data_IF_196070607790
#
_entry.id   IF_196070607790
#
_cell.length_a   1.000
_cell.length_b   1.000
_cell.length_c   1.000
_cell.angle_alpha   90.00
_cell.angle_beta   90.00
_cell.angle_gamma   90.00
#
_symmetry.space_group_name_H-M   'P 1'
#
loop_
_entity.id
_entity.type
_entity.pdbx_description
1 polymer ?
#
# COMPACT_ATOMS: atom_id res chain seq x y z
N UNK A 1 -19.56 26.33 0.29
CA UNK A 1 -20.10 25.46 1.26
C UNK A 1 -19.15 24.65 0.56
N UNK A 2 -17.90 24.34 0.92
CA UNK A 2 -17.14 22.97 0.71
C UNK A 2 -17.56 21.75 0.88
N UNK A 3 -17.75 20.75 0.15
CA UNK A 3 -17.61 19.59 -0.16
C UNK A 3 -16.45 19.00 -0.24
N UNK A 4 -15.51 19.34 1.10
CA UNK A 4 -14.69 18.68 1.20
C UNK A 4 -14.83 16.85 0.91
N UNK A 5 -14.70 16.35 -0.41
CA UNK A 5 -14.83 15.29 -0.47
C UNK A 5 -13.57 14.52 0.02
N UNK A 6 -13.70 13.83 1.18
CA UNK A 6 -12.95 12.95 1.69
C UNK A 6 -12.30 11.74 0.89
N UNK A 7 -11.05 12.31 1.00
CA UNK A 7 -10.25 11.34 -0.38
C UNK A 7 -10.81 9.52 0.34
N UNK A 8 -11.31 8.74 -0.51
CA UNK A 8 -11.68 7.44 -0.22
C UNK A 8 -10.58 6.78 0.37
N UNK A 9 -10.67 6.74 1.83
CA UNK A 9 -9.98 5.79 2.95
C UNK A 9 -10.38 4.52 2.47
N UNK A 10 -9.43 3.79 1.84
CA UNK A 10 -9.90 2.38 1.49
C UNK A 10 -9.95 1.05 2.91
N UNK A 11 -11.45 1.46 3.18
CA UNK A 11 -11.46 0.45 4.09
C UNK A 11 -11.81 -1.17 3.81
N UNK A 12 -11.32 -2.05 4.10
CA UNK A 12 -11.80 -3.56 4.39
C UNK A 12 -11.98 -4.60 5.27
N UNK A 13 -13.21 -5.25 5.47
CA UNK A 13 -13.48 -5.95 6.53
C UNK A 13 -13.77 -7.33 6.33
N UNK A 14 -13.99 -8.27 6.93
CA UNK A 14 -14.66 -9.40 7.34
C UNK A 14 -16.19 -9.21 7.39
N UNK A 15 -16.64 -10.18 6.66
CA UNK A 15 -18.35 -10.68 7.33
C UNK A 15 -18.38 -12.04 7.48
N UNK A 16 -18.70 -12.35 8.94
CA UNK A 16 -19.05 -13.61 9.46
C UNK A 16 -18.19 -14.28 10.30
N UNK A 17 -17.58 -13.74 10.62
CA UNK A 17 -16.17 -13.95 11.78
C UNK A 17 -17.50 -14.34 13.04
N UNK A 18 -18.54 -13.14 13.18
CA UNK A 18 -19.59 -12.66 13.93
C UNK A 18 -19.87 -14.03 14.21
N UNK A 19 -20.29 -14.97 13.31
CA UNK A 19 -21.03 -16.07 13.27
C UNK A 19 -20.95 -17.22 13.84
N UNK A 20 -19.21 -16.90 14.59
CA UNK A 20 -18.53 -18.00 15.28
C UNK A 20 -18.34 -17.22 16.81
N UNK A 21 -18.47 -16.40 17.60
CA UNK A 21 -18.26 -15.72 18.65
C UNK A 21 -16.66 -15.20 18.30
N UNK A 22 -16.63 -14.64 17.48
CA UNK A 22 -15.29 -13.93 17.12
C UNK A 22 -15.70 -12.49 16.48
N UNK A 23 -14.77 -11.56 17.21
CA UNK A 23 -15.13 -10.15 16.38
C UNK A 23 -15.00 -9.79 14.64
N UNK A 24 -15.10 -9.16 14.08
CA UNK A 24 -14.55 -9.13 12.43
C UNK A 24 -13.55 -8.21 12.13
N UNK A 25 -12.97 -8.69 11.47
CA UNK A 25 -11.33 -8.25 11.34
C UNK A 25 -11.29 -7.00 10.44
N UNK A 26 -10.87 -5.28 10.09
CA UNK A 26 -10.93 -5.00 9.35
C UNK A 26 -9.42 -4.32 8.95
N UNK A 27 -9.19 -3.93 8.17
CA UNK A 27 -7.93 -3.08 7.63
C UNK A 27 -7.97 -2.02 6.31
N UNK A 28 -7.32 -0.73 6.87
CA UNK A 28 -7.19 0.35 6.00
C UNK A 28 -6.59 0.64 5.71
N UNK A 29 -5.92 0.78 4.12
CA UNK A 29 -4.68 1.60 3.48
C UNK A 29 -4.48 0.88 2.42
N UNK A 30 -4.61 -0.53 2.67
CA UNK A 30 -4.36 -1.45 1.79
C UNK A 30 -5.56 -1.10 0.13
N UNK A 31 -5.01 -1.81 -1.10
CA UNK A 31 -5.49 -1.64 -2.05
C UNK A 31 -6.46 -3.08 -1.69
N UNK A 32 -7.39 -3.67 -2.41
CA UNK A 32 -8.60 -4.22 -2.25
C UNK A 32 -7.86 -5.58 -2.36
N UNK A 33 -7.19 -6.34 -3.30
CA UNK A 33 -6.79 -7.11 -3.18
C UNK A 33 -5.58 -7.74 -2.18
N UNK A 34 -4.58 -6.90 -1.87
CA UNK A 34 -4.18 -7.53 -0.86
C UNK A 34 -4.59 -6.90 0.67
N UNK A 35 -5.69 -6.36 1.06
CA UNK A 35 -6.67 -6.22 2.01
C UNK A 35 -7.31 -7.74 2.13
N UNK A 36 -8.29 -7.76 0.68
CA UNK A 36 -8.80 -9.38 1.31
C UNK A 36 -7.77 -10.93 1.12
N UNK A 37 -7.14 -10.53 0.78
CA UNK A 37 -6.10 -11.51 0.84
C UNK A 37 -5.46 -12.09 2.20
N UNK A 38 -5.31 -10.70 2.96
CA UNK A 38 -4.88 -10.85 4.24
C UNK A 38 -5.88 -10.99 5.59
N UNK A 39 -6.89 -10.62 4.68
CA UNK A 39 -8.35 -10.72 5.83
C UNK A 39 -8.73 -12.20 5.83
N UNK A 40 -8.73 -12.83 4.09
CA UNK A 40 -8.80 -14.00 4.06
C UNK A 40 -7.93 -15.20 4.51
N UNK A 41 -6.53 -14.70 5.00
CA UNK A 41 -5.92 -15.54 5.57
C UNK A 41 -5.95 -15.20 7.17
N UNK A 42 -6.51 -14.39 7.58
CA UNK A 42 -6.14 -14.63 9.27
C UNK A 42 -7.88 -14.81 9.34
N UNK A 43 -8.76 -14.51 8.80
CA UNK A 43 -10.12 -15.46 8.80
C UNK A 43 -10.12 -16.95 8.51
N UNK A 44 -9.53 -17.45 7.49
CA UNK A 44 -9.14 -18.97 7.79
C UNK A 44 -8.47 -19.43 9.06
N UNK A 45 -7.65 -18.77 9.84
CA UNK A 45 -6.72 -19.09 10.91
C UNK A 45 -7.95 -18.89 12.08
N UNK A 46 -9.27 -18.22 11.98
CA UNK A 46 -9.91 -17.59 13.03
C UNK A 46 -10.83 -19.24 12.50
N UNK A 47 -11.30 -19.47 11.47
CA UNK A 47 -11.91 -20.38 11.29
C UNK A 47 -11.48 -21.89 11.58
N UNK A 48 -10.40 -22.12 11.19
CA UNK A 48 -9.41 -23.28 12.21
C UNK A 48 -9.31 -23.10 13.73
N UNK A 49 -9.90 -21.98 14.46
CA UNK A 49 -9.98 -22.16 15.79
C UNK A 49 -8.86 -21.34 16.30
N UNK A 50 -8.06 -20.22 15.52
CA UNK A 50 -7.34 -19.20 16.04
C UNK A 50 -8.41 -18.20 16.99
N UNK A 51 -7.83 -17.66 17.61
CA UNK A 51 -8.44 -16.26 18.63
C UNK A 51 -8.10 -15.44 18.62
N UNK A 52 -8.00 -14.40 17.15
CA UNK A 52 -7.47 -13.07 17.68
C UNK A 52 -7.63 -11.91 18.58
N UNK A 53 -6.84 -11.26 19.34
CA UNK A 53 -7.11 -10.16 20.67
C UNK A 53 -6.11 -9.30 20.18
N UNK A 54 -6.74 -8.03 20.69
CA UNK A 54 -6.25 -6.76 20.63
C UNK A 54 -4.72 -6.93 22.00
N UNK A 55 -4.19 -6.16 21.38
CA UNK A 55 -1.85 -6.70 21.63
C UNK A 55 -1.69 -7.60 21.16
N UNK A 56 -2.07 -8.28 20.34
CA UNK A 56 -1.13 -9.04 20.09
C UNK A 56 -0.63 -8.92 18.89
N UNK A 57 0.36 -10.09 18.44
CA UNK A 57 1.41 -9.72 16.89
C UNK A 57 1.52 -10.95 16.73
N UNK A 58 1.24 -11.48 15.36
CA UNK A 58 1.83 -12.62 14.78
C UNK A 58 2.18 -12.24 13.02
N UNK A 59 2.39 -13.85 12.43
CA UNK A 59 3.08 -13.26 11.41
C UNK A 59 1.51 -13.77 10.24
N UNK A 60 1.21 -12.61 9.03
CA UNK A 60 1.09 -13.14 7.85
C UNK A 60 2.13 -12.81 7.07
N UNK A 61 2.00 -13.04 5.29
CA UNK A 61 2.49 -13.48 4.64
C UNK A 61 2.47 -15.03 4.66
N UNK A 62 3.40 -15.22 2.87
CA UNK A 62 3.78 -16.15 2.67
C UNK A 62 4.90 -17.50 2.79
N UNK A 63 4.40 -18.55 3.26
CA UNK A 63 5.48 -19.34 3.94
C UNK A 63 6.73 -19.68 3.48
N UNK A 64 7.75 -18.94 4.56
CA UNK A 64 9.03 -18.44 4.21
C UNK A 64 9.03 -16.94 4.00
N UNK A 65 7.94 -16.32 4.02
CA UNK A 65 8.39 -14.95 3.85
C UNK A 65 7.24 -13.95 4.78
N UNK A 66 7.16 -14.40 6.25
CA UNK A 66 6.73 -14.05 7.22
C UNK A 66 6.51 -12.20 7.88
N UNK A 67 5.36 -11.39 7.29
CA UNK A 67 5.17 -9.87 7.48
C UNK A 67 4.01 -9.93 9.12
N UNK A 68 5.27 -9.47 10.28
CA UNK A 68 4.08 -9.13 11.26
C UNK A 68 2.82 -8.70 10.84
N UNK A 69 2.37 -8.63 12.01
CA UNK A 69 0.32 -7.97 11.84
C UNK A 69 0.50 -7.80 13.36
N UNK A 70 -0.16 -6.79 13.42
CA UNK A 70 -0.31 -6.64 14.67
C UNK A 70 -2.03 -5.91 14.88
N UNK A 71 -2.54 -6.75 16.11
CA UNK A 71 -3.99 -6.23 16.22
C UNK A 71 -4.57 -5.48 17.21
N UNK A 72 -5.29 -4.31 16.88
CA UNK A 72 -5.54 -3.46 18.11
C UNK A 72 -7.35 -3.61 18.10
N UNK A 73 -7.79 -2.93 19.28
CA UNK A 73 -9.70 -2.58 18.96
C UNK A 73 -9.88 -1.59 18.46
N UNK A 74 -10.92 -1.70 17.82
CA UNK A 74 -11.67 -0.68 16.75
C UNK A 74 -12.55 -0.01 18.11
N UNK A 75 -12.02 1.40 17.74
CA UNK A 75 -12.63 2.24 19.06
C UNK A 75 -14.27 2.96 18.32
N UNK A 76 -13.90 3.40 16.94
CA UNK A 76 -14.98 3.56 15.73
C UNK A 76 -15.42 2.51 15.01
N UNK A 77 -16.17 2.32 15.08
CA UNK A 77 -16.98 0.87 14.01
C UNK A 77 -18.04 1.34 12.79
N UNK A 78 -18.17 2.48 12.52
CA UNK A 78 -19.24 2.86 12.01
C UNK A 78 -19.23 2.59 10.51
N UNK A 79 -18.43 1.84 9.87
CA UNK A 79 -17.86 1.77 8.88
C UNK A 79 -18.69 0.06 8.66
N UNK A 80 -18.73 -0.99 9.63
CA UNK A 80 -19.24 -2.18 9.36
C UNK A 80 -20.41 -2.17 9.01
N UNK A 81 -21.05 -1.49 7.93
CA UNK A 81 -22.72 -1.79 7.91
C UNK A 81 -23.60 -2.95 7.64
N UNK A 82 -22.56 -3.46 6.88
CA UNK A 82 -22.98 -5.40 6.30
C UNK A 82 -22.93 -6.15 7.94
N UNK A 83 -22.39 -5.66 8.57
CA UNK A 83 -21.92 -6.84 9.90
C UNK A 83 -22.98 -6.50 10.35
N UNK A 84 -23.75 -4.70 10.82
CA UNK A 84 -24.75 -4.77 11.57
C UNK A 84 -26.06 -4.94 11.20
N UNK A 85 -26.38 -4.72 9.71
CA UNK A 85 -27.27 -5.54 9.14
C UNK A 85 -27.63 -6.64 9.40
N UNK A 86 -27.05 -7.21 9.47
CA UNK A 86 -26.77 -9.21 9.35
C UNK A 86 -26.71 -9.59 10.84
N UNK A 87 -25.98 -9.05 11.45
CA UNK A 87 -25.39 -9.45 13.28
C UNK A 87 -25.89 -8.56 14.15
N UNK A 88 -25.94 -7.39 13.52
CA UNK A 88 -26.31 -5.95 15.08
C UNK A 88 -24.67 -5.45 15.23
N UNK A 89 -24.94 -4.63 16.07
CA UNK A 89 -23.37 -3.96 16.25
C UNK A 89 -22.54 -5.16 16.85
N UNK A 90 -21.23 -5.05 16.24
CA UNK A 90 -20.68 -6.21 16.64
C UNK A 90 -18.99 -5.79 16.90
N UNK A 91 -18.33 -5.97 18.57
CA UNK A 91 -16.73 -5.32 18.27
C UNK A 91 -16.10 -6.24 17.64
N UNK A 92 -15.18 -4.81 16.62
CA UNK A 92 -14.09 -5.73 15.38
C UNK A 92 -12.50 -5.29 15.77
N UNK A 93 -11.55 -5.87 15.33
CA UNK A 93 -10.75 -5.90 15.31
C UNK A 93 -9.45 -4.93 14.19
N UNK A 94 -8.91 -4.21 14.41
CA UNK A 94 -8.37 -3.81 13.24
C UNK A 94 -6.75 -4.83 13.53
N UNK A 95 -6.32 -4.58 11.83
CA UNK A 95 -5.55 -5.51 11.54
C UNK A 95 -4.75 -4.37 11.21
N UNK A 96 -2.99 -4.23 11.76
CA UNK A 96 -2.26 -3.50 10.98
C UNK A 96 -1.02 -4.02 10.38
N UNK A 97 -0.57 -3.94 9.51
CA UNK A 97 0.41 -4.20 8.65
C UNK A 97 1.42 -3.50 8.69
N UNK A 98 2.41 -4.29 8.42
CA UNK A 98 4.16 -3.29 8.22
C UNK A 98 4.34 -3.07 6.50
N UNK A 99 5.47 -2.40 6.84
CA UNK A 99 5.17 -1.79 5.39
C UNK A 99 6.63 -2.85 4.77
N UNK A 100 7.00 -2.42 3.44
CA UNK A 100 7.87 -3.59 2.70
C UNK A 100 9.22 -4.09 3.19
N UNK A 101 9.21 -2.87 4.67
CA UNK A 101 10.69 -3.18 5.02
C UNK A 101 10.49 -3.84 6.57
N UNK A 102 9.34 -4.29 6.73
CA UNK A 102 8.66 -4.55 8.10
C UNK A 102 8.74 -3.70 9.19
N UNK A 103 8.23 -2.70 8.66
CA UNK A 103 8.26 -1.30 9.92
C UNK A 103 6.75 -1.46 10.28
N UNK A 104 5.81 -0.55 11.54
CA UNK A 104 4.90 -0.49 11.86
C UNK A 104 4.46 0.81 11.16
N UNK A 105 3.52 1.43 11.45
CA UNK A 105 3.07 3.15 11.08
C UNK A 105 3.72 3.64 12.23
N UNK A 106 4.32 3.30 13.62
CA UNK A 106 4.71 4.05 14.56
C UNK A 106 5.83 4.32 14.89
N UNK A 107 6.70 2.69 13.77
CA UNK A 107 8.04 3.16 13.57
C UNK A 107 9.07 4.08 13.03
N UNK A 108 9.93 4.47 13.17
CA UNK A 108 10.68 5.82 12.58
C UNK A 108 11.22 5.05 11.24
N UNK A 109 11.17 5.33 10.21
CA UNK A 109 11.20 5.42 8.94
C UNK A 109 10.30 4.35 8.52
N UNK A 110 8.98 4.17 8.86
CA UNK A 110 8.21 3.64 8.23
C UNK A 110 7.85 4.51 6.60
N UNK A 111 8.11 3.58 5.64
CA UNK A 111 7.95 4.09 4.06
C UNK A 111 6.66 4.28 3.36
N UNK A 112 5.48 3.75 4.21
CA UNK A 112 4.15 4.40 4.01
C UNK A 112 3.83 5.70 4.23
N UNK A 113 3.13 6.31 3.72
CA UNK A 113 2.54 7.42 4.78
C UNK A 113 1.04 6.83 5.69
N UNK A 114 2.13 7.10 6.87
CA UNK A 114 1.10 6.72 8.09
C UNK A 114 -0.70 6.66 8.19
N UNK A 115 -0.82 8.27 7.70
CA UNK A 115 -2.09 8.42 7.80
C UNK A 115 -3.01 7.59 6.54
N UNK A 116 -2.46 7.12 5.77
CA UNK A 116 -3.13 5.28 4.96
C UNK A 116 -4.06 4.61 5.33
N UNK A 117 -2.44 4.16 6.88
CA UNK A 117 -3.44 2.87 7.64
C UNK A 117 -4.57 3.47 8.68
N UNK A 118 -4.90 4.43 8.36
CA UNK A 118 -5.90 5.23 9.68
C UNK A 118 -6.31 4.52 10.64
N UNK A 119 -5.07 4.55 12.15
CA UNK A 119 -5.16 3.91 13.51
C UNK A 119 -6.73 3.97 14.36
N UNK A 120 -7.89 2.93 13.66
CA UNK A 120 -9.17 3.38 14.49
C UNK A 120 -9.30 2.75 16.19
N UNK A 121 -8.00 2.62 16.67
CA UNK A 121 -7.94 2.76 18.00
C UNK A 121 -6.88 2.85 18.72
N UNK A 122 -6.94 2.65 20.16
CA UNK A 122 -5.38 2.99 20.66
C UNK A 122 -4.36 1.90 20.23
N UNK A 123 -3.56 2.44 19.96
CA UNK A 123 -1.84 1.05 20.24
C UNK A 123 -1.70 0.64 21.75
N UNK A 124 -1.39 -0.43 22.03
CA UNK A 124 -1.05 -0.71 22.94
C UNK A 124 0.62 -0.21 23.58
N UNK A 125 1.04 0.52 24.30
CA UNK A 125 2.58 0.68 24.82
C UNK A 125 3.11 -0.54 24.37
N UNK A 126 3.03 -1.63 24.85
CA UNK A 126 3.62 -2.38 24.56
C UNK A 126 4.10 -3.48 23.13
N UNK A 127 3.04 -2.64 22.23
CA UNK A 127 3.39 -2.64 21.10
C UNK A 127 3.80 -1.31 19.99
N UNK A 128 3.60 -0.16 20.77
CA UNK A 128 4.77 0.64 20.59
C UNK A 128 5.92 0.61 20.74
N UNK A 129 6.78 -0.27 22.02
CA UNK A 129 7.77 -0.11 22.76
C UNK A 129 9.07 -1.93 22.06
N UNK A 130 7.64 -2.38 20.87
CA UNK A 130 8.15 -3.47 20.05
C UNK A 130 9.50 -2.87 18.68
N UNK A 131 10.66 -3.29 18.79
CA UNK A 131 11.82 -3.18 18.46
C UNK A 131 11.51 -3.09 17.19
N UNK A 132 11.97 -1.60 16.64
CA UNK A 132 12.09 -1.35 15.14
C UNK A 132 13.12 -2.22 14.44
N UNK A 133 12.59 -3.40 13.72
CA UNK A 133 12.88 -4.16 12.77
C UNK A 133 14.60 -3.29 12.12
N UNK A 134 15.52 -4.03 12.24
CA UNK A 134 16.92 -3.79 11.69
C UNK A 134 16.86 -5.05 10.51
N UNK A 135 16.26 -4.62 9.66
CA UNK A 135 15.78 -6.06 8.58
C UNK A 135 16.14 -5.18 7.55
N UNK A 136 16.95 -5.52 6.89
CA UNK A 136 16.93 -5.12 4.55
C UNK A 136 16.16 -5.64 4.07
N UNK A 137 15.72 -4.79 3.06
CA UNK A 137 14.54 -4.73 2.36
C UNK A 137 14.43 -6.68 1.51
N UNK A 138 13.48 -6.61 1.46
CA UNK A 138 13.22 -8.27 1.31
C UNK A 138 13.98 -8.46 -0.03
N UNK A 139 14.49 -9.51 -0.42
CA UNK A 139 15.30 -9.85 -1.11
C UNK A 139 14.48 -9.39 -2.55
N UNK A 140 12.93 -9.70 -2.80
CA UNK A 140 12.84 -9.57 -3.56
C UNK A 140 12.02 -7.78 -3.64
N UNK A 141 12.42 -6.66 -2.88
CA UNK A 141 11.93 -5.63 -2.62
C UNK A 141 13.65 -4.81 -2.90
N UNK A 142 14.75 -5.68 -2.81
CA UNK A 142 15.71 -5.18 -2.65
C UNK A 142 16.23 -5.43 -4.64
N UNK A 143 15.66 -6.46 -5.04
CA UNK A 143 15.99 -6.79 -6.27
C UNK A 143 14.40 -5.87 -6.95
N UNK A 144 13.88 -5.61 -6.61
CA UNK A 144 13.07 -3.98 -7.63
C UNK A 144 13.31 -2.98 -6.84
N UNK A 145 14.46 -2.79 -6.35
CA UNK A 145 14.31 -1.72 -6.05
C UNK A 145 14.99 -0.91 -6.97
N UNK A 146 14.54 0.55 -7.50
CA UNK A 146 14.77 1.28 -8.63
C UNK A 146 14.35 0.28 -10.06
N UNK A 147 13.37 -1.00 -10.10
CA UNK A 147 13.06 -0.91 -11.44
C UNK A 147 12.11 -0.23 -11.34
N UNK A 148 11.32 -0.25 -12.59
CA UNK A 148 10.69 0.85 -13.14
C UNK A 148 9.89 0.11 -14.47
N UNK A 149 8.44 0.40 -14.82
CA UNK A 149 7.65 0.14 -15.71
C UNK A 149 7.70 1.22 -17.03
N UNK A 150 8.39 1.27 -18.20
CA UNK A 150 8.49 1.77 -19.37
C UNK A 150 8.22 1.31 -20.84
N UNK A 151 7.74 1.95 -21.59
CA UNK A 151 7.60 1.33 -23.19
C UNK A 151 9.01 1.46 -23.78
N UNK A 152 8.66 0.51 -24.92
CA UNK A 152 9.71 0.08 -26.06
C UNK A 152 10.50 1.52 -26.28
N UNK A 153 9.50 2.08 -26.99
CA UNK A 153 9.65 3.94 -27.44
C UNK A 153 10.74 4.43 -26.45
N UNK A 154 10.51 4.33 -25.51
CA UNK A 154 11.50 5.35 -24.38
C UNK A 154 12.92 4.49 -24.33
N UNK A 155 12.73 3.25 -24.42
CA UNK A 155 14.16 2.49 -24.88
C UNK A 155 14.74 2.86 -26.11
N UNK A 156 14.22 2.84 -27.13
CA UNK A 156 15.04 3.40 -28.30
C UNK A 156 14.93 4.59 -28.30
N UNK A 157 14.72 5.46 -27.16
CA UNK A 157 15.46 7.48 -27.31
C UNK A 157 14.49 7.86 -27.11
N UNK A 158 13.22 7.63 -26.99
CA UNK A 158 12.64 9.06 -26.60
C UNK A 158 12.29 9.66 -25.69
N UNK A 159 11.75 10.53 -25.25
CA UNK A 159 12.22 11.26 -24.25
C UNK A 159 10.80 10.83 -23.03
N UNK A 160 11.30 10.28 -21.69
CA UNK A 160 9.91 10.24 -20.56
C UNK A 160 9.13 11.54 -20.54
N UNK A 161 8.17 11.83 -20.73
CA UNK A 161 7.35 12.88 -20.53
C UNK A 161 6.58 12.63 -19.31
N UNK A 162 6.08 11.89 -18.84
CA UNK A 162 5.10 11.32 -17.79
C UNK A 162 6.00 10.35 -16.93
N UNK A 163 6.07 10.48 -15.76
CA UNK A 163 6.25 9.64 -14.74
C UNK A 163 5.11 9.73 -13.45
N UNK A 164 4.95 8.50 -13.13
CA UNK A 164 3.69 7.97 -12.62
C UNK A 164 4.26 7.04 -11.43
N UNK A 165 3.49 7.48 -10.19
CA UNK A 165 3.62 6.43 -9.26
C UNK A 165 2.73 5.71 -9.03
N UNK A 166 2.40 4.97 -9.33
CA UNK A 166 0.64 4.02 -9.28
C UNK A 166 0.30 4.27 -7.63
N UNK A 167 -0.49 4.14 -6.84
CA UNK A 167 -1.18 4.02 -5.82
C UNK A 167 -0.69 2.35 -5.28
N UNK A 168 -0.36 1.33 -5.63
CA UNK A 168 0.40 0.20 -5.17
C UNK A 168 1.74 0.51 -5.14
N UNK A 169 2.42 1.36 -5.60
CA UNK A 169 4.08 2.03 -5.42
C UNK A 169 4.38 1.81 -6.92
N UNK A 170 3.84 0.95 -8.11
CA UNK A 170 4.64 1.13 -9.11
C UNK A 170 4.88 2.24 -9.48
N UNK A 171 6.25 2.23 -10.37
CA UNK A 171 6.96 3.13 -11.28
C UNK A 171 6.34 3.17 -12.69
N UNK A 172 5.90 3.95 -13.45
CA UNK A 172 5.87 4.11 -14.73
C UNK A 172 6.32 5.32 -15.51
N UNK A 173 7.41 5.16 -15.86
CA UNK A 173 8.20 6.33 -17.34
C UNK A 173 7.34 6.04 -18.07
N UNK A 174 7.13 7.10 -18.84
CA UNK A 174 6.69 6.78 -20.34
C UNK A 174 6.95 8.06 -21.42
N UNK A 175 6.66 7.84 -22.14
CA UNK A 175 7.27 9.45 -23.70
C UNK A 175 5.88 10.37 -23.49
N UNK A 176 4.58 9.39 -23.70
CA UNK A 176 3.06 10.53 -23.84
C UNK A 176 2.59 9.85 -22.34
N UNK A 177 1.51 11.07 -22.17
CA UNK A 177 0.00 10.02 -21.65
C UNK A 177 -1.42 9.49 -22.06
N UNK A 178 -0.73 9.62 -23.34
CA UNK A 178 -1.87 8.68 -23.90
C UNK A 178 -1.57 6.86 -23.90
N UNK A 179 -2.50 6.21 -23.48
CA UNK A 179 -3.35 5.38 -23.02
C UNK A 179 -2.47 3.93 -23.13
N UNK A 180 -1.51 2.88 -22.60
CA UNK A 180 -1.53 1.32 -22.24
C UNK A 180 -1.82 1.06 -23.83
N UNK A 181 -0.35 1.23 -24.83
CA UNK A 181 -0.06 0.32 -25.56
C UNK A 181 -0.15 -0.89 -24.85
N UNK A 182 -0.19 -1.92 -25.68
CA UNK A 182 -0.76 -3.25 -25.70
C UNK A 182 0.37 -4.26 -24.74
N UNK A 183 -0.10 -5.02 -23.87
CA UNK A 183 0.67 -4.98 -22.85
C UNK A 183 2.02 -5.88 -22.88
N UNK A 184 2.25 -6.29 -24.12
CA UNK A 184 3.39 -7.12 -25.23
C UNK A 184 4.66 -5.43 -25.23
N UNK A 185 3.99 -4.59 -25.08
CA UNK A 185 5.42 -3.12 -25.26
C UNK A 185 6.16 -2.93 -23.68
N UNK A 186 5.05 -3.35 -22.83
CA UNK A 186 5.74 -2.89 -21.59
C UNK A 186 7.54 -3.90 -21.25
N UNK A 187 8.25 -2.86 -20.34
CA UNK A 187 9.19 -3.26 -19.87
C UNK A 187 9.25 -2.98 -18.89
N UNK A 188 9.91 -4.21 -17.46
CA UNK A 188 10.75 -3.84 -16.32
C UNK A 188 12.06 -3.60 -16.95
N UNK A 189 12.72 -2.29 -16.41
CA UNK A 189 14.06 -1.85 -16.07
C UNK A 189 14.24 -1.39 -15.69
N UNK A 190 16.01 -1.20 -14.64
CA UNK A 190 16.52 -0.25 -13.64
C UNK A 190 16.39 1.08 -14.11
N UNK A 191 16.38 1.54 -13.08
CA UNK A 191 15.76 3.43 -13.49
C UNK A 191 17.15 3.96 -13.71
N UNK A 192 18.49 3.60 -13.34
CA UNK A 192 19.61 3.71 -13.42
C UNK A 192 19.91 3.80 -15.30
N UNK A 193 19.07 2.81 -15.93
CA UNK A 193 19.23 3.09 -17.33
C UNK A 193 18.84 4.48 -17.84
N UNK A 194 17.63 4.73 -17.66
CA UNK A 194 16.49 5.97 -17.44
C UNK A 194 17.66 7.20 -17.13
N UNK A 195 17.91 7.03 -15.67
CA UNK A 195 18.72 8.15 -15.00
C UNK A 195 19.85 8.85 -16.16
N UNK A 196 20.97 7.56 -16.31
CA UNK A 196 21.99 7.53 -17.28
C UNK A 196 21.74 7.85 -19.04
N UNK A 197 20.40 7.70 -19.46
CA UNK A 197 19.96 8.88 -21.01
C UNK A 197 19.13 9.89 -20.45
N UNK A 198 18.37 10.09 -19.07
CA UNK A 198 18.28 11.38 -18.76
C UNK A 198 18.52 11.90 -17.00
N UNK A 199 19.05 12.49 -16.87
CA UNK A 199 19.83 12.89 -15.20
C UNK A 199 18.46 13.32 -14.64
N UNK A 200 17.77 14.15 -15.51
CA UNK A 200 16.30 15.11 -14.85
C UNK A 200 15.30 14.28 -14.58
N UNK A 201 15.52 12.73 -14.14
CA UNK A 201 14.50 12.10 -13.40
C UNK A 201 14.82 12.04 -12.47
N UNK A 202 15.97 12.20 -11.85
CA UNK A 202 16.13 12.21 -10.34
C UNK A 202 15.39 13.00 -9.97
N UNK A 203 14.86 14.65 -10.49
CA UNK A 203 14.02 15.47 -9.78
C UNK A 203 12.50 14.80 -9.53
N UNK A 204 12.45 13.59 -10.36
CA UNK A 204 10.81 13.34 -9.62
C UNK A 204 10.33 11.85 -9.18
N UNK A 205 11.73 11.29 -9.49
CA UNK A 205 11.65 9.48 -8.48
C UNK A 205 11.36 9.45 -7.15
N UNK A 206 10.97 10.52 -6.84
CA UNK A 206 10.52 11.09 -5.49
C UNK A 206 9.26 11.05 -4.91
N UNK A 207 8.68 11.50 -6.20
CA UNK A 207 7.32 11.57 -5.90
C UNK A 207 6.14 10.50 -5.10
N UNK A 208 5.17 10.91 -4.01
CA UNK A 208 4.16 10.00 -3.38
C UNK A 208 3.92 8.90 -4.46
N UNK A 209 3.26 8.08 -3.57
CA UNK A 209 2.15 7.02 -4.41
C UNK A 209 0.77 7.93 -4.69
N UNK A 210 -0.05 7.42 -6.17
CA UNK A 210 -0.95 8.07 -6.62
C UNK A 210 -0.58 10.21 -7.30
N UNK A 211 0.59 9.98 -6.95
CA UNK A 211 1.17 11.19 -7.89
C UNK A 211 1.49 11.33 -9.56
N UNK A 212 1.53 12.11 -10.20
CA UNK A 212 2.32 12.09 -11.80
C UNK A 212 3.17 13.45 -11.69
N UNK A 213 4.41 13.41 -12.41
CA UNK A 213 5.12 14.47 -12.80
C UNK A 213 5.17 14.46 -14.64
N UNK A 214 5.24 15.66 -14.95
CA UNK A 214 4.84 15.61 -16.61
C UNK A 214 5.77 16.68 -17.17
N UNK A 215 6.37 16.91 -18.08
CA UNK A 215 6.92 17.55 -18.86
C UNK A 215 6.79 17.99 -20.60
N UNK A 216 6.96 18.81 -21.13
CA UNK A 216 6.79 18.69 -22.37
C UNK A 216 7.41 18.24 -23.38
N UNK A 217 8.97 18.06 -22.93
CA UNK A 217 10.23 17.83 -23.71
C UNK A 217 11.24 17.70 -22.70
N UNK A 218 12.43 16.44 -23.47
CA UNK A 218 13.24 16.12 -22.38
C UNK A 218 14.05 17.29 -21.69
N UNK A 219 13.95 18.08 -22.56
CA UNK A 219 14.53 19.62 -21.43
C UNK A 219 13.59 20.59 -20.85
N UNK A 220 12.29 20.36 -21.10
CA UNK A 220 11.05 20.96 -19.93
C UNK A 220 11.18 20.68 -18.90
N UNK A 221 11.34 21.72 -18.10
CA UNK A 221 10.97 21.71 -16.32
C UNK A 221 10.02 20.49 -16.00
N UNK A 222 10.22 19.97 -15.10
CA UNK A 222 8.92 19.05 -14.82
C UNK A 222 7.78 19.65 -13.66
N UNK A 223 6.60 19.65 -14.25
CA UNK A 223 5.77 19.86 -13.62
C UNK A 223 4.85 18.97 -12.88
N UNK A 224 4.96 18.56 -11.41
CA UNK A 224 4.50 17.58 -10.44
C UNK A 224 3.07 17.76 -9.95
N UNK A 225 2.19 17.04 -10.22
CA UNK A 225 0.72 16.94 -10.38
C UNK A 225 0.25 15.83 -9.02
N UNK A 226 -0.06 16.43 -7.66
CA UNK A 226 -0.43 15.72 -6.76
C UNK A 226 -1.24 14.23 -7.35
N UNK A 227 -1.98 14.87 -7.85
CA UNK A 227 -2.70 13.95 -8.59
C UNK A 227 -2.97 13.59 -9.79
N UNK A 228 -2.49 11.95 -10.22
CA UNK A 228 -2.91 11.53 -11.87
C UNK A 228 -3.40 10.54 -12.03
N UNK A 229 -4.83 11.17 -12.60
CA UNK A 229 -5.57 10.09 -12.98
C UNK A 229 -5.30 8.77 -13.59
N UNK A 230 -5.05 7.78 -13.43
CA UNK A 230 -5.24 6.23 -14.08
C UNK A 230 -6.00 6.42 -14.76
#
# INVERSE_FOLDING_TARGET
>A
MDDELGEDRVVAYTVGLSARDHPELMCTGLPADSAGWLLNQLGNRVHAGAVLRHGTVLDAGEPGEPHPVAIIDVEDDDELEVVEEIYGHRPALQVIYTDSTGRFPWHDGYANRPVDQDLRGQVPVHLLALPCPDVDPSPKAAEIAGLVITSQVVLDGAPVTVVVREADGAWLLLETDAQYEEPDDLHLVHIDHLIEADPSLTEVVDIPAGSRATRDSRHAPWVRWPLGSA
#
